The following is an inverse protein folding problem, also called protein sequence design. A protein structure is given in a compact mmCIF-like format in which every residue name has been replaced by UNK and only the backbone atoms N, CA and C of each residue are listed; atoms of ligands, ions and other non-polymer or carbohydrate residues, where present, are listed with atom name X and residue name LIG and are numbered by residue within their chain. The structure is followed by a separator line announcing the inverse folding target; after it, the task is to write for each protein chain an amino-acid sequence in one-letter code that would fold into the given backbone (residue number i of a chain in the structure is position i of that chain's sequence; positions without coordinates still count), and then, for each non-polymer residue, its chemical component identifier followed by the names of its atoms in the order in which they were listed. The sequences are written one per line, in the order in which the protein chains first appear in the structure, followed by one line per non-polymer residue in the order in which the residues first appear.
data_IF_708255034242
#
_entry.id   IF_708255034242
#
_cell.length_a   1.000
_cell.length_b   1.000
_cell.length_c   1.000
_cell.angle_alpha   90.00
_cell.angle_beta   90.00
_cell.angle_gamma   90.00
#
_symmetry.space_group_name_H-M   'P 1'
#
loop_
_entity.id
_entity.type
_entity.pdbx_description
1 polymer ?
#
# COMPACT_ATOMS: atom_id res chain seq x y z
N UNK A 1 -37.57 -18.64 -39.91
CA UNK A 1 -36.54 -18.68 -39.63
C UNK A 1 -35.80 -17.13 -39.55
N UNK A 2 -36.23 -16.61 -38.48
CA UNK A 2 -35.63 -15.34 -38.34
C UNK A 2 -34.41 -14.97 -37.39
N UNK A 3 -33.37 -14.38 -37.45
CA UNK A 3 -32.46 -14.48 -36.52
C UNK A 3 -32.56 -13.35 -35.40
N UNK A 4 -32.22 -14.05 -34.66
CA UNK A 4 -31.61 -13.27 -33.31
C UNK A 4 -32.31 -12.25 -32.41
N UNK A 5 -33.33 -12.58 -31.31
CA UNK A 5 -33.56 -11.44 -30.00
C UNK A 5 -32.23 -11.35 -29.28
N UNK A 6 -31.49 -10.76 -29.51
CA UNK A 6 -30.40 -10.82 -28.80
C UNK A 6 -30.77 -9.14 -27.74
N UNK A 7 -31.20 -9.69 -26.74
CA UNK A 7 -31.57 -8.63 -25.67
C UNK A 7 -30.57 -7.92 -25.62
N UNK A 8 -31.20 -5.87 -25.41
CA UNK A 8 -30.75 -5.37 -25.31
C UNK A 8 -29.76 -5.45 -23.69
N UNK A 9 -28.42 -4.45 -23.68
CA UNK A 9 -27.54 -3.88 -22.90
C UNK A 9 -27.92 -4.03 -21.44
N UNK A 10 -26.80 -4.64 -20.86
CA UNK A 10 -26.52 -5.42 -19.59
C UNK A 10 -25.20 -4.10 -20.20
N UNK A 11 -25.76 -2.37 -20.29
CA UNK A 11 -24.69 -1.34 -19.99
C UNK A 11 -24.98 -1.82 -18.02
N UNK A 12 -23.60 -1.66 -17.76
CA UNK A 12 -23.90 -1.39 -16.11
C UNK A 12 -23.79 0.24 -16.01
N UNK A 13 -24.81 0.69 -16.17
CA UNK A 13 -24.81 1.94 -16.28
C UNK A 13 -24.66 2.35 -14.59
N UNK A 14 -23.65 2.15 -14.00
CA UNK A 14 -23.12 3.20 -12.97
C UNK A 14 -22.32 5.14 -13.10
N UNK A 15 -22.71 6.00 -12.59
CA UNK A 15 -23.24 6.53 -13.07
C UNK A 15 -22.40 7.76 -13.18
N UNK A 16 -22.71 8.88 -14.48
CA UNK A 16 -22.02 10.04 -15.07
C UNK A 16 -21.11 10.45 -14.48
N UNK A 17 -19.62 11.27 -14.41
CA UNK A 17 -19.32 12.26 -13.28
C UNK A 17 -17.77 11.76 -13.72
N UNK A 18 -16.86 12.29 -14.52
CA UNK A 18 -15.43 12.06 -14.13
C UNK A 18 -14.93 10.48 -14.62
N UNK A 19 -13.68 10.92 -15.06
CA UNK A 19 -13.38 9.12 -15.81
C UNK A 19 -13.32 8.17 -14.62
N UNK A 20 -13.88 7.19 -15.03
CA UNK A 20 -14.59 6.07 -13.95
C UNK A 20 -13.25 5.41 -13.48
N UNK A 21 -12.37 5.74 -12.54
CA UNK A 21 -11.15 5.01 -12.48
C UNK A 21 -11.56 4.22 -11.52
N UNK A 22 -10.93 2.99 -11.45
CA UNK A 22 -10.99 1.91 -10.50
C UNK A 22 -10.22 2.40 -9.41
N UNK A 23 -11.12 1.84 -8.18
CA UNK A 23 -10.50 2.08 -6.98
C UNK A 23 -8.95 1.82 -7.14
N UNK A 24 -8.30 0.93 -8.00
CA UNK A 24 -6.71 0.80 -7.51
C UNK A 24 -6.26 1.52 -7.98
N UNK A 25 -6.52 2.02 -9.44
CA UNK A 25 -6.22 3.28 -10.50
C UNK A 25 -5.92 4.67 -9.38
N UNK A 26 -7.08 5.07 -8.90
CA UNK A 26 -7.01 5.64 -7.43
C UNK A 26 -6.32 5.86 -6.60
N UNK A 27 -5.67 4.81 -5.60
CA UNK A 27 -4.83 4.46 -4.98
C UNK A 27 -3.94 4.45 -5.51
N UNK A 28 -3.33 4.59 -6.69
CA UNK A 28 -1.90 4.57 -7.55
C UNK A 28 -1.64 6.01 -7.79
N UNK A 29 -2.76 6.60 -7.74
CA UNK A 29 -2.90 8.41 -8.19
C UNK A 29 -2.32 8.92 -6.69
N UNK A 30 -3.08 8.29 -5.62
CA UNK A 30 -2.70 8.98 -4.53
C UNK A 30 -1.37 8.43 -3.96
N UNK A 31 -1.09 7.28 -4.28
CA UNK A 31 0.40 7.17 -3.88
C UNK A 31 1.55 8.03 -4.60
N UNK A 32 1.19 7.83 -5.95
CA UNK A 32 2.21 8.98 -7.12
C UNK A 32 2.22 10.34 -6.21
N UNK A 33 0.81 10.97 -5.56
CA UNK A 33 1.36 12.07 -5.13
C UNK A 33 1.75 12.33 -3.64
N UNK A 34 1.85 11.32 -3.30
CA UNK A 34 2.55 11.42 -2.08
C UNK A 34 1.16 11.71 -0.73
N UNK A 35 0.46 11.58 -1.12
CA UNK A 35 -0.68 11.67 -0.53
C UNK A 35 -0.81 10.55 0.98
N UNK A 36 -0.97 11.52 2.28
CA UNK A 36 -0.99 10.69 3.80
C UNK A 36 -1.63 9.28 3.16
N UNK A 37 -1.22 8.47 3.58
CA UNK A 37 -2.02 6.86 3.48
C UNK A 37 -3.35 7.38 4.39
N UNK A 38 -3.35 8.18 5.68
CA UNK A 38 -4.20 7.94 6.49
C UNK A 38 -5.38 8.85 5.74
N UNK A 39 -5.25 9.40 4.35
CA UNK A 39 -6.44 10.60 4.46
C UNK A 39 -6.77 9.61 3.05
N UNK A 40 -6.29 8.61 2.52
CA UNK A 40 -6.69 7.29 1.77
C UNK A 40 -7.80 6.53 2.34
N UNK A 41 -7.60 6.59 3.98
CA UNK A 41 -8.45 5.27 4.82
C UNK A 41 -9.83 6.32 4.65
N UNK A 42 -11.00 4.92 4.70
CA UNK A 42 -12.07 5.12 5.08
C UNK A 42 -12.39 5.93 6.61
N UNK A 43 -13.03 6.84 6.67
CA UNK A 43 -13.06 7.36 7.87
C UNK A 43 -13.69 6.61 9.31
N UNK A 44 -14.87 5.98 8.90
CA UNK A 44 -15.72 5.06 9.81
C UNK A 44 -15.11 3.71 9.91
N UNK A 45 -13.66 3.55 9.22
CA UNK A 45 -12.95 2.64 10.25
C UNK A 45 -11.40 3.12 10.46
N UNK A 46 -10.81 4.01 9.63
CA UNK A 46 -9.84 4.75 10.55
C UNK A 46 -9.92 5.11 12.51
N UNK A 47 -9.06 4.14 12.91
CA UNK A 47 -8.90 3.80 14.01
C UNK A 47 -7.33 4.01 14.25
N UNK A 48 -7.09 5.07 14.79
CA UNK A 48 -5.56 5.69 15.48
C UNK A 48 -4.25 4.75 16.10
N UNK A 49 -5.23 3.48 16.50
CA UNK A 49 -4.44 2.28 17.19
C UNK A 49 -3.86 1.37 16.00
N UNK A 50 -4.72 1.46 14.96
CA UNK A 50 -4.13 0.48 14.04
C UNK A 50 -3.88 1.45 12.77
N UNK A 51 -3.36 2.46 12.78
CA UNK A 51 -3.14 3.46 11.38
C UNK A 51 -1.71 2.24 11.10
N UNK A 52 -0.85 1.82 11.80
CA UNK A 52 0.59 1.00 11.21
C UNK A 52 -0.22 -0.18 10.49
N UNK A 53 -1.04 -1.06 10.79
CA UNK A 53 -1.70 -2.32 9.88
C UNK A 53 -2.29 -1.68 9.08
N UNK A 54 -2.75 -0.36 9.08
CA UNK A 54 -4.15 0.21 7.76
C UNK A 54 -2.91 0.59 6.66
N UNK A 55 -1.98 1.29 7.53
CA UNK A 55 -1.06 1.61 6.23
C UNK A 55 -0.34 0.49 5.47
N UNK A 56 -0.08 -0.96 6.00
CA UNK A 56 0.60 -1.80 5.81
C UNK A 56 -0.09 -2.46 5.05
N UNK A 57 -0.93 -2.84 4.80
CA UNK A 57 -2.65 -3.40 4.24
C UNK A 57 -2.78 -2.33 3.12
N UNK A 58 -2.76 -1.26 2.96
CA UNK A 58 -3.00 -0.45 1.94
C UNK A 58 -1.86 -0.51 1.16
N UNK A 59 -0.82 -0.56 1.35
CA UNK A 59 0.67 -0.74 0.48
C UNK A 59 0.93 -1.93 0.16
N UNK A 60 -0.30 -3.09 0.97
CA UNK A 60 0.28 -4.51 0.65
C UNK A 60 -0.74 -4.46 -0.94
N UNK A 61 -2.22 -4.19 -0.75
CA UNK A 61 -2.94 -3.60 -1.59
C UNK A 61 -2.45 -3.09 -2.80
N UNK A 62 -1.90 -1.83 -3.11
CA UNK A 62 -1.01 -1.62 -4.03
C UNK A 62 -0.55 -2.55 -4.83
N UNK A 63 0.92 -3.05 -3.89
CA UNK A 63 1.90 -3.96 -4.76
C UNK A 63 0.90 -5.29 -5.56
N UNK A 64 -0.62 -5.75 -4.43
CA UNK A 64 -0.93 -6.44 -5.25
C UNK A 64 -2.01 -6.54 -6.59
N UNK A 65 -2.03 -5.32 -6.32
CA UNK A 65 -2.74 -4.29 -7.88
C UNK A 65 -2.26 -4.00 -8.45
N UNK A 66 -0.64 -4.05 -8.52
CA UNK A 66 0.23 -3.35 -9.52
C UNK A 66 0.27 -3.97 -10.72
N UNK A 67 -0.04 -2.99 -12.12
CA UNK A 67 -0.29 -3.21 -13.63
C UNK A 67 0.71 -4.16 -14.10
N UNK A 68 1.87 -4.60 -13.92
CA UNK A 68 2.58 -5.34 -13.96
C UNK A 68 2.80 -6.64 -13.14
N UNK A 69 2.49 -7.81 -13.97
CA UNK A 69 1.44 -9.22 -13.00
C UNK A 69 3.17 -9.35 -12.15
N UNK A 70 4.52 -9.40 -12.32
CA UNK A 70 5.90 -9.71 -12.29
C UNK A 70 6.01 -8.90 -11.03
N UNK A 71 5.47 -8.44 -10.57
CA UNK A 71 6.41 -7.52 -9.35
C UNK A 71 4.81 -7.96 -7.93
N UNK A 72 3.38 -8.39 -8.95
CA UNK A 72 3.10 -9.23 -7.46
C UNK A 72 3.36 -9.75 -6.53
N UNK A 73 3.27 -9.83 -5.68
CA UNK A 73 3.45 -10.83 -4.50
C UNK A 73 3.31 -12.04 -4.54
N UNK A 74 3.75 -13.41 -4.59
CA UNK A 74 2.48 -14.64 -4.55
C UNK A 74 2.18 -14.69 -3.13
N UNK A 75 1.07 -15.67 -3.23
CA UNK A 75 -0.01 -15.42 -2.18
C UNK A 75 0.44 -16.21 -0.69
N UNK A 76 1.62 -16.63 -0.53
CA UNK A 76 2.16 -17.13 0.26
C UNK A 76 2.74 -15.81 1.33
N UNK A 77 3.61 -15.06 -0.05
CA UNK A 77 3.84 -13.48 0.70
C UNK A 77 3.43 -12.43 1.21
N UNK A 78 1.94 -12.59 0.82
CA UNK A 78 0.99 -11.70 1.35
C UNK A 78 0.62 -12.56 2.42
N UNK A 79 -0.12 -13.52 2.53
CA UNK A 79 -0.52 -14.39 3.51
C UNK A 79 0.54 -14.36 4.85
N UNK A 80 1.67 -14.21 4.46
CA UNK A 80 2.45 -13.63 5.75
C UNK A 80 2.53 -12.39 5.99
N UNK A 81 2.18 -11.19 5.20
CA UNK A 81 2.43 -9.91 5.97
C UNK A 81 1.18 -9.70 6.20
N UNK A 82 -0.32 -10.59 6.10
CA UNK A 82 -1.24 -10.10 6.59
C UNK A 82 -1.35 -10.28 7.94
N UNK A 83 -0.46 -11.92 8.06
CA UNK A 83 -0.25 -12.64 9.73
C UNK A 83 0.62 -11.60 10.62
N UNK A 84 1.12 -11.21 10.22
CA UNK A 84 2.12 -9.85 11.39
C UNK A 84 1.41 -8.82 11.22
N UNK A 85 0.07 -8.74 10.68
CA UNK A 85 -0.94 -7.40 11.07
C UNK A 85 -1.56 -7.58 11.77
N UNK A 86 -2.29 -9.08 11.96
CA UNK A 86 -2.86 -9.10 13.07
C UNK A 86 -2.08 -8.93 14.43
N UNK A 87 -3.03 -7.80 15.54
CA UNK A 87 -2.25 -7.48 16.72
C UNK A 87 -2.81 -8.55 17.37
N UNK A 88 -1.75 -9.70 17.80
CA UNK A 88 -2.14 -10.74 18.56
C UNK A 88 -1.96 -9.96 20.01
N UNK A 89 -2.88 -10.41 20.72
CA UNK A 89 -3.49 -10.08 22.06
C UNK A 89 -2.03 -11.20 23.34
N UNK A 90 -0.68 -11.42 22.47
CA UNK A 90 0.07 -11.92 23.31
C UNK A 90 1.32 -11.12 23.48
N UNK A 91 1.90 -10.81 24.83
CA UNK A 91 2.96 -10.19 25.20
C UNK A 91 3.85 -10.43 24.60
N UNK A 92 4.99 -9.08 24.26
CA UNK A 92 6.39 -9.10 24.42
C UNK A 92 7.21 -10.20 23.88
N UNK A 93 7.61 -10.26 22.38
CA UNK A 93 9.32 -10.06 22.06
C UNK A 93 9.14 -8.67 21.49
N UNK A 94 10.72 -7.67 21.71
CA UNK A 94 11.17 -7.01 20.96
C UNK A 94 11.78 -7.90 19.98
N UNK A 95 12.32 -7.84 18.62
CA UNK A 95 13.12 -7.91 17.65
C UNK A 95 12.93 -6.60 16.90
N UNK A 96 14.23 -5.62 16.81
CA UNK A 96 14.46 -4.93 15.72
C UNK A 96 14.52 -5.84 14.73
N UNK A 97 14.02 -6.06 13.62
CA UNK A 97 14.48 -6.67 12.53
C UNK A 97 14.64 -5.53 11.36
N UNK A 98 15.46 -4.69 11.23
CA UNK A 98 15.91 -3.88 10.33
C UNK A 98 15.87 -4.24 9.01
N UNK A 99 14.71 -3.85 8.12
CA UNK A 99 14.82 -4.23 6.88
C UNK A 99 15.78 -4.26 5.99
N UNK A 100 16.66 -5.65 5.61
CA UNK A 100 17.86 -5.20 5.09
C UNK A 100 17.49 -5.40 4.00
N UNK A 101 17.01 -4.15 3.08
CA UNK A 101 17.00 -4.02 2.02
C UNK A 101 17.64 -2.67 1.57
N UNK A 102 19.03 -2.91 1.74
CA UNK A 102 20.21 -1.70 1.46
C UNK A 102 20.41 -2.04 0.41
N UNK A 103 20.60 -2.37 -1.06
CA UNK A 103 21.41 -2.46 -2.35
C UNK A 103 21.08 -1.18 -2.91
N UNK A 104 20.08 -0.43 -2.62
CA UNK A 104 19.36 0.14 -3.98
C UNK A 104 19.77 2.04 -3.69
N UNK A 105 20.68 2.26 -2.38
CA UNK A 105 20.81 3.68 -2.58
C UNK A 105 22.30 3.59 -2.23
N UNK A 106 22.84 3.79 -3.68
CA UNK A 106 24.22 3.92 -4.14
C UNK A 106 25.10 5.11 -3.09
N UNK A 107 26.44 4.45 -2.94
CA UNK A 107 27.34 5.31 -2.49
C UNK A 107 27.37 6.74 -2.86
N UNK A 108 26.99 7.65 -2.16
CA UNK A 108 27.52 8.81 -2.10
C UNK A 108 28.26 9.20 -1.04
N UNK A 109 29.43 9.09 -0.79
CA UNK A 109 30.62 9.36 0.24
C UNK A 109 30.08 11.19 0.07
N UNK A 110 30.73 11.65 0.91
CA UNK A 110 31.04 13.21 1.15
C UNK A 110 30.21 14.13 1.43
N UNK A 111 29.92 14.94 2.42
CA UNK A 111 30.87 15.77 3.60
C UNK A 111 30.37 15.80 5.09
N UNK A 112 31.09 15.79 6.14
CA UNK A 112 31.69 16.63 7.02
C UNK A 112 30.14 17.51 7.54
N UNK A 113 29.77 17.21 8.63
CA UNK A 113 30.39 18.95 9.92
C UNK A 113 29.89 18.12 11.18
N UNK A 114 30.99 17.99 12.28
CA UNK A 114 31.45 19.04 13.63
C UNK A 114 30.12 19.19 14.25
N UNK A 115 29.83 18.89 15.39
CA UNK A 115 30.85 19.29 16.42
C UNK A 115 30.15 18.65 17.49
N UNK A 116 31.51 18.25 18.92
CA UNK A 116 30.94 18.26 20.03
C UNK A 116 31.74 17.66 21.20
N UNK A 117 32.89 18.12 21.69
CA UNK A 117 32.76 18.57 22.84
C UNK A 117 33.57 17.89 23.83
N UNK A 118 35.01 17.51 23.78
CA UNK A 118 35.94 17.07 25.20
C UNK A 118 36.36 17.99 26.36
N UNK A 119 36.21 18.33 27.10
CA UNK A 119 36.73 18.96 27.95
C UNK A 119 38.15 18.08 28.89
N UNK A 120 39.08 19.36 29.15
CA UNK A 120 40.05 19.26 29.92
C UNK A 120 41.15 20.36 29.86
#
# INVERSE_FOLDING_TARGET
MAPGKSTQQLHCAFVNGDEQTSLADWAWQQFGQGTPIADCLDPEIKEPCFLQEMTTVFNLGLICTHPSPSTRPSMKDVLEILRRCSPDSNGETKTGAELDVLPLLGTVTSLSATTQHETA
#
